data_IF_550092120229
#
_entry.id   IF_550092120229
#
_cell.length_a   1.000
_cell.length_b   1.000
_cell.length_c   1.000
_cell.angle_alpha   90.00
_cell.angle_beta   90.00
_cell.angle_gamma   90.00
#
_symmetry.space_group_name_H-M   'P 1'
#
loop_
_entity.id
_entity.type
_entity.pdbx_description
1 polymer ?
#
# COMPACT_ATOMS: atom_id res chain seq x y z
N UNK A 1 -14.30 -8.80 10.49
CA UNK A 1 -12.69 -9.04 11.07
C UNK A 1 -12.06 -8.47 9.78
N UNK A 2 -12.06 -7.73 9.91
CA UNK A 2 -11.25 -6.63 9.31
C UNK A 2 -9.84 -7.51 8.21
N UNK A 3 -9.94 -6.86 6.66
CA UNK A 3 -9.16 -7.90 5.66
C UNK A 3 -8.54 -7.25 5.00
N UNK A 4 -7.06 -7.15 4.73
CA UNK A 4 -6.26 -6.20 3.64
C UNK A 4 -5.46 -7.18 2.89
N UNK A 5 -5.11 -6.74 1.87
CA UNK A 5 -5.08 -7.18 0.57
C UNK A 5 -3.67 -6.61 -0.10
N UNK A 6 -2.63 -6.94 0.39
CA UNK A 6 -1.21 -6.41 -0.25
C UNK A 6 -1.15 -6.80 -1.88
N UNK A 7 -1.12 -6.33 -2.58
CA UNK A 7 -0.91 -6.80 -4.45
C UNK A 7 0.78 -6.54 -4.39
N UNK A 8 1.30 -7.92 -5.14
CA UNK A 8 2.67 -8.08 -5.77
C UNK A 8 2.49 -8.29 -6.43
N UNK A 9 3.37 -7.65 -7.75
CA UNK A 9 3.91 -7.63 -8.94
C UNK A 9 5.48 -7.91 -8.61
N UNK A 10 6.16 -8.62 -10.49
CA UNK A 10 7.61 -8.41 -9.97
C UNK A 10 7.73 -6.88 -10.30
N UNK A 11 9.18 -6.53 -9.51
CA UNK A 11 9.42 -5.71 -8.71
C UNK A 11 9.10 -4.84 -8.24
N UNK A 12 8.42 -5.28 -7.15
CA UNK A 12 7.98 -4.23 -5.96
C UNK A 12 9.22 -4.32 -5.51
N UNK A 13 8.57 -3.36 -4.11
CA UNK A 13 9.88 -2.85 -3.12
C UNK A 13 9.80 -3.71 -2.13
N UNK A 14 10.51 -4.32 -1.50
CA UNK A 14 10.25 -5.58 -0.73
C UNK A 14 10.36 -4.77 0.78
N UNK A 15 10.68 -3.80 1.12
CA UNK A 15 11.06 -3.32 2.53
C UNK A 15 9.31 -2.39 2.46
N UNK A 16 8.86 -1.66 1.03
CA UNK A 16 7.58 -1.35 1.53
C UNK A 16 6.30 -2.16 1.52
N UNK A 17 6.56 -3.40 1.11
CA UNK A 17 5.47 -4.76 0.75
C UNK A 17 5.76 -5.20 2.40
N UNK A 18 6.79 -6.01 2.71
CA UNK A 18 6.95 -6.48 3.43
C UNK A 18 7.05 -6.22 5.34
N UNK A 19 7.27 -4.77 5.01
CA UNK A 19 7.02 -3.81 6.39
C UNK A 19 5.20 -3.99 6.77
N UNK A 20 4.48 -3.71 5.53
CA UNK A 20 3.11 -3.53 6.01
C UNK A 20 2.47 -4.52 6.59
N UNK A 21 2.91 -5.90 5.49
CA UNK A 21 2.48 -7.39 5.74
C UNK A 21 2.81 -7.92 7.62
N UNK A 22 4.07 -7.88 7.80
CA UNK A 22 4.70 -7.59 8.60
C UNK A 22 3.48 -7.16 10.30
N UNK A 23 4.07 -5.81 10.07
CA UNK A 23 2.96 -4.73 11.21
C UNK A 23 1.35 -5.00 11.16
N UNK A 24 0.78 -5.49 10.03
CA UNK A 24 -0.73 -5.69 10.00
C UNK A 24 -1.29 -7.18 10.90
N UNK A 25 -0.17 -8.13 10.47
CA UNK A 25 0.00 -9.51 11.34
C UNK A 25 0.30 -9.03 12.61
N UNK A 26 1.25 -8.59 12.83
CA UNK A 26 1.29 -7.93 14.19
C UNK A 26 0.53 -7.74 15.05
N UNK A 27 -0.48 -6.62 14.45
CA UNK A 27 -1.71 -6.25 15.03
C UNK A 27 -3.15 -7.08 15.16
N UNK A 28 -2.97 -8.57 14.45
CA UNK A 28 -3.90 -9.36 14.55
C UNK A 28 -4.71 -9.04 13.18
N UNK A 29 -4.40 -8.23 12.55
CA UNK A 29 -5.33 -8.17 11.45
C UNK A 29 -5.03 -9.09 10.23
N UNK A 30 -6.22 -9.42 9.88
CA UNK A 30 -6.21 -10.40 8.65
C UNK A 30 -4.94 -9.63 7.24
N UNK A 31 -4.30 -10.27 7.05
CA UNK A 31 -3.06 -9.59 5.94
C UNK A 31 -2.83 -10.59 4.81
N UNK A 32 -3.37 -10.61 3.30
CA UNK A 32 -2.85 -11.28 2.35
C UNK A 32 -1.93 -11.00 1.36
N UNK A 33 -1.08 -11.27 1.29
CA UNK A 33 -0.30 -11.34 0.15
C UNK A 33 -0.91 -11.85 -1.55
N UNK A 34 -1.50 -10.91 -2.19
CA UNK A 34 -1.64 -11.51 -3.26
C UNK A 34 -0.79 -11.02 -4.39
N UNK A 35 0.06 -12.14 -5.23
CA UNK A 35 0.59 -12.10 -6.08
C UNK A 35 0.37 -12.35 -7.88
N UNK A 36 0.80 -11.84 -8.59
CA UNK A 36 0.43 -12.20 -10.12
C UNK A 36 0.73 -13.54 -10.78
N UNK A 37 2.29 -14.13 -9.79
CA UNK A 37 2.33 -15.17 -9.66
C UNK A 37 2.64 -15.83 -8.28
N UNK A 38 2.70 -17.27 -8.04
CA UNK A 38 2.79 -17.92 -6.61
C UNK A 38 4.10 -17.30 -6.13
N UNK A 39 5.48 -17.07 -6.94
CA UNK A 39 6.57 -16.56 -6.19
C UNK A 39 6.91 -15.30 -6.85
N UNK A 40 6.91 -13.96 -6.58
CA UNK A 40 6.84 -12.81 -6.43
C UNK A 40 8.40 -12.39 -6.45
N UNK A 41 9.39 -11.42 -7.31
CA UNK A 41 10.22 -11.38 -6.59
C UNK A 41 10.42 -9.69 -6.68
N UNK A 42 10.87 -9.08 -5.90
CA UNK A 42 11.30 -7.83 -5.56
C UNK A 42 11.88 -6.84 -6.49
N UNK A 43 12.18 -5.86 -6.51
CA UNK A 43 12.92 -5.09 -7.14
C UNK A 43 14.67 -5.07 -6.69
N UNK A 44 14.76 -5.62 -5.94
CA UNK A 44 16.10 -5.83 -5.02
C UNK A 44 16.71 -7.39 -5.04
N UNK A 45 15.52 -8.50 -5.78
CA UNK A 45 15.98 -10.32 -6.10
C UNK A 45 15.21 -10.78 -5.24
N UNK A 46 14.64 -9.99 -3.93
CA UNK A 46 14.20 -11.12 -2.79
C UNK A 46 12.54 -12.10 -3.47
N UNK A 47 12.65 -12.97 -3.70
CA UNK A 47 11.51 -13.59 -4.11
C UNK A 47 11.02 -14.20 -2.58
N UNK A 48 9.23 -13.77 -2.85
CA UNK A 48 8.33 -14.04 -1.62
C UNK A 48 7.48 -14.93 -2.41
N UNK A 49 7.23 -16.26 -1.49
CA UNK A 49 5.38 -16.63 -1.91
C UNK A 49 4.36 -16.32 -1.38
N UNK A 50 3.73 -15.67 -2.50
CA UNK A 50 2.01 -15.01 -2.68
C UNK A 50 1.19 -16.33 -1.54
N UNK A 51 0.63 -15.65 -0.69
CA UNK A 51 -0.46 -16.57 -0.02
C UNK A 51 -1.43 -16.55 -0.85
N UNK A 52 -2.24 -15.98 -1.91
CA UNK A 52 -2.87 -16.38 -2.79
C UNK A 52 -2.62 -15.89 -4.05
N UNK A 53 -2.99 -16.07 -5.25
CA UNK A 53 -2.98 -15.65 -6.76
C UNK A 53 -4.06 -14.80 -7.10
N UNK A 54 -3.47 -13.53 -7.63
CA UNK A 54 -4.43 -12.39 -8.04
C UNK A 54 -5.12 -12.52 -8.72
N UNK A 55 -6.51 -12.60 -8.66
CA UNK A 55 -7.85 -13.34 -9.66
C UNK A 55 -8.89 -12.20 -10.00
N UNK A 56 -8.44 -10.92 -9.51
CA UNK A 56 -8.96 -9.54 -9.96
C UNK A 56 -10.33 -9.24 -8.99
N UNK A 57 -10.10 -10.13 -7.73
CA UNK A 57 -11.28 -9.35 -6.62
C UNK A 57 -11.09 -9.33 -5.65
N UNK A 58 -11.55 -7.71 -5.17
CA UNK A 58 -10.98 -7.86 -3.48
C UNK A 58 -12.51 -7.75 -2.62
N UNK A 59 -13.69 -8.21 -3.36
CA UNK A 59 -14.36 -7.80 -2.85
C UNK A 59 -14.79 -8.56 -1.06
N UNK A 60 -14.31 -9.42 -0.75
CA UNK A 60 -14.03 -9.77 0.66
C UNK A 60 -12.83 -8.95 1.61
N UNK A 61 -12.23 -8.28 0.81
CA UNK A 61 -11.38 -7.21 1.38
C UNK A 61 -12.11 -5.90 1.69
N UNK A 62 -11.65 -5.01 3.04
CA UNK A 62 -11.87 -3.86 3.41
C UNK A 62 -10.85 -2.60 3.16
N UNK A 63 -9.65 -3.47 2.70
CA UNK A 63 -8.63 -2.59 2.53
C UNK A 63 -7.44 -3.29 0.99
N UNK A 64 -7.24 -2.24 0.33
CA UNK A 64 -5.73 -2.93 -0.34
C UNK A 64 -4.88 -1.55 -0.23
N UNK A 65 -3.65 -2.39 -0.58
CA UNK A 65 -2.20 -1.93 -0.46
C UNK A 65 -1.46 -2.25 -1.71
N UNK A 66 -0.86 -0.75 -2.36
CA UNK A 66 -0.24 -1.40 -3.42
C UNK A 66 1.50 -0.82 -2.62
N UNK A 67 2.28 -1.72 -2.94
CA UNK A 67 3.66 -1.04 -2.47
C UNK A 67 3.94 -0.98 -3.79
N UNK A 68 5.33 -0.35 -3.65
CA UNK A 68 6.03 0.82 -4.62
C UNK A 68 7.45 -0.27 -5.63
N UNK A 69 8.07 0.10 -5.76
CA UNK A 69 9.55 -0.71 -6.70
C UNK A 69 8.91 -0.47 -8.17
N UNK A 70 9.87 -0.67 -9.04
CA UNK A 70 10.12 -0.18 -10.37
C UNK A 70 10.36 -1.97 -10.90
N UNK A 71 10.25 -2.58 -11.52
CA UNK A 71 8.66 -2.41 -12.55
C UNK A 71 7.10 -2.35 -11.87
N UNK A 72 7.77 -3.19 -10.58
CA UNK A 72 6.24 -3.43 -9.66
C UNK A 72 5.13 -2.56 -10.29
N UNK A 73 5.66 -1.08 -9.54
CA UNK A 73 4.23 -0.51 -9.97
C UNK A 73 3.56 0.11 -11.22
N UNK A 74 4.62 -0.05 -12.54
CA UNK A 74 3.91 -0.01 -13.64
C UNK A 74 3.35 -1.79 -14.08
N UNK A 75 3.45 -1.97 -13.43
CA UNK A 75 2.96 -3.96 -13.76
C UNK A 75 1.42 -4.07 -13.13
N UNK A 76 1.27 -2.99 -11.91
CA UNK A 76 0.27 -2.90 -10.92
C UNK A 76 -0.93 -2.08 -11.98
N UNK A 77 -0.11 -0.89 -11.89
CA UNK A 77 -0.64 0.23 -13.46
C UNK A 77 -1.57 -0.35 -14.67
N UNK A 78 -0.85 -1.20 -15.15
CA UNK A 78 -1.31 -2.00 -16.37
C UNK A 78 -2.01 -3.24 -16.01
N UNK A 79 -2.37 -3.55 -14.83
CA UNK A 79 -3.39 -4.74 -15.17
C UNK A 79 -4.69 -4.03 -14.71
N UNK A 80 -5.52 -4.16 -16.05
CA UNK A 80 -6.74 -4.03 -16.26
C UNK A 80 -7.61 -4.33 -14.92
N UNK A 81 -7.43 -5.51 -14.71
CA UNK A 81 -8.61 -6.31 -13.43
C UNK A 81 -8.32 -5.53 -12.05
N UNK A 82 -6.70 -5.45 -12.00
CA UNK A 82 -6.43 -4.43 -10.54
C UNK A 82 -7.30 -2.79 -10.97
N UNK A 83 -7.20 -2.37 -11.97
CA UNK A 83 -7.86 -0.70 -12.41
C UNK A 83 -9.15 -1.15 -11.72
N UNK A 84 -9.76 -2.05 -12.24
CA UNK A 84 -11.85 -1.82 -11.89
C UNK A 84 -12.09 -2.27 -10.72
N UNK A 85 -10.87 -3.42 -9.81
CA UNK A 85 -10.87 -3.68 -8.63
C UNK A 85 -10.96 -2.48 -7.54
N UNK A 86 -9.76 -1.36 -8.05
CA UNK A 86 -9.65 0.08 -7.73
C UNK A 86 -10.78 0.79 -7.46
N UNK A 87 -11.51 0.92 -8.66
CA UNK A 87 -12.68 2.00 -9.25
C UNK A 87 -13.73 1.12 -8.28
N UNK A 88 -13.95 0.01 -8.13
CA UNK A 88 -14.99 -0.65 -7.07
C UNK A 88 -14.50 -0.55 -5.96
N UNK A 89 -13.45 -0.63 -5.19
CA UNK A 89 -13.23 -0.71 -3.93
C UNK A 89 -13.23 0.83 -3.33
N UNK A 90 -13.15 1.62 -4.11
CA UNK A 90 -13.59 3.84 -3.92
C UNK A 90 -14.83 3.73 -3.54
N UNK A 91 -15.97 3.20 -4.77
CA UNK A 91 -17.05 3.38 -5.26
C UNK A 91 -17.53 2.61 -3.73
N UNK A 92 -17.43 1.47 -3.16
CA UNK A 92 -17.81 0.77 -1.96
C UNK A 92 -17.23 1.53 -0.48
N UNK A 93 -16.36 2.79 -0.45
CA UNK A 93 -15.79 3.73 0.40
C UNK A 93 -15.15 3.00 1.27
N UNK A 94 -14.00 1.64 0.90
CA UNK A 94 -13.45 1.16 1.61
C UNK A 94 -11.50 1.88 1.41
N UNK A 95 -10.85 1.62 2.30
CA UNK A 95 -9.72 1.64 2.27
C UNK A 95 -8.66 1.19 0.85
N UNK A 96 -8.13 2.40 0.50
CA UNK A 96 -7.17 2.20 -0.56
C UNK A 96 -5.26 3.00 0.22
N UNK A 97 -4.58 1.93 -0.01
CA UNK A 97 -3.21 2.65 0.42
C UNK A 97 -2.51 2.28 -0.81
N UNK A 98 -0.91 3.13 -0.70
CA UNK A 98 -0.36 3.27 -2.21
C UNK A 98 0.92 3.98 -1.35
N UNK A 99 2.31 3.40 -1.34
CA UNK A 99 3.84 4.09 -1.24
C UNK A 99 4.77 4.26 -2.38
N UNK A 100 4.98 5.03 -2.59
CA UNK A 100 6.23 5.31 -3.20
C UNK A 100 6.44 5.32 -4.69
N UNK A 101 6.08 4.59 -5.52
CA UNK A 101 6.38 4.94 -7.25
C UNK A 101 4.83 4.30 -7.52
N UNK A 102 3.63 3.72 -6.43
CA UNK A 102 2.36 2.76 -6.24
C UNK A 102 1.70 4.05 -6.78
N UNK A 103 1.34 4.96 -6.12
CA UNK A 103 0.46 6.22 -6.69
C UNK A 103 -0.16 6.33 -8.50
N UNK A 104 0.82 5.84 -9.34
CA UNK A 104 0.69 6.08 -10.72
C UNK A 104 -0.47 4.97 -10.92
N UNK A 105 -0.51 3.47 -10.30
CA UNK A 105 -1.75 3.13 -10.23
C UNK A 105 -3.05 3.84 -9.99
N UNK A 106 -2.86 4.18 -8.82
CA UNK A 106 -4.21 5.38 -8.16
C UNK A 106 -4.84 5.93 -9.25
N UNK A 107 -3.79 6.62 -9.84
CA UNK A 107 -4.09 7.89 -11.00
C UNK A 107 -4.43 7.34 -12.45
N UNK A 108 -4.13 6.45 -12.89
CA UNK A 108 -4.59 5.46 -13.66
C UNK A 108 -6.14 4.75 -13.31
N UNK A 109 -6.59 4.78 -12.37
CA UNK A 109 -7.97 4.25 -11.79
C UNK A 109 -8.65 5.13 -11.25
N UNK A 110 -8.16 6.34 -11.25
CA UNK A 110 -9.45 8.11 -11.28
C UNK A 110 -9.39 7.83 -9.40
N UNK A 111 -8.74 7.30 -9.11
CA UNK A 111 -8.84 7.07 -7.45
C UNK A 111 -7.93 8.65 -7.04
N UNK A 112 -7.01 9.31 -7.76
CA UNK A 112 -6.58 10.44 -7.32
C UNK A 112 -7.25 12.01 -7.89
N UNK A 113 -8.42 11.74 -8.21
CA UNK A 113 -8.97 12.70 -8.44
C UNK A 113 -9.76 13.09 -7.61
N UNK A 114 -9.38 14.79 -7.07
CA UNK A 114 -9.45 15.91 -5.84
C UNK A 114 -9.15 14.89 -4.80
N UNK A 115 -7.83 14.44 -4.51
CA UNK A 115 -7.68 13.87 -3.31
C UNK A 115 -5.77 14.29 -3.16
N UNK A 116 -5.69 14.68 -1.68
CA UNK A 116 -4.44 15.05 -1.35
C UNK A 116 -3.51 13.62 -1.12
N UNK A 117 -2.56 13.85 -2.07
CA UNK A 117 -1.24 12.38 -1.61
C UNK A 117 -0.41 12.69 -1.36
N UNK A 118 0.79 11.66 -1.42
CA UNK A 118 2.19 12.14 -1.58
C UNK A 118 2.78 10.63 -2.30
N UNK A 119 3.60 10.74 -2.46
CA UNK A 119 4.89 9.45 -3.06
C UNK A 119 6.08 9.48 -3.30
N UNK A 120 6.64 8.90 -3.96
CA UNK A 120 8.24 8.87 -4.15
C UNK A 120 8.83 10.43 -4.83
N UNK A 121 9.74 11.05 -4.30
CA UNK A 121 10.16 12.43 -4.98
C UNK A 121 10.33 12.35 -6.20
N UNK A 122 9.65 13.05 -7.29
CA UNK A 122 9.60 12.90 -8.87
C UNK A 122 8.70 12.18 -9.47
N UNK A 123 8.09 11.19 -8.32
CA UNK A 123 6.85 10.67 -9.19
C UNK A 123 5.50 11.41 -9.25
N UNK A 124 5.46 12.51 -8.53
CA UNK A 124 4.33 13.35 -8.81
C UNK A 124 3.98 13.95 -10.19
N UNK A 125 5.57 14.07 -11.09
CA UNK A 125 5.56 15.17 -12.02
C UNK A 125 4.88 14.07 -12.82
N UNK A 126 4.41 12.47 -12.92
CA UNK A 126 3.93 11.70 -13.88
C UNK A 126 2.71 11.53 -13.56
N UNK A 127 2.12 12.79 -12.47
CA UNK A 127 0.80 12.15 -12.32
C UNK A 127 -0.09 13.41 -12.22
N UNK A 128 -1.04 13.43 -13.00
CA UNK A 128 -2.18 14.83 -13.53
C UNK A 128 -2.89 15.29 -12.42
N UNK A 129 -3.35 14.14 -11.58
CA UNK A 129 -4.50 14.27 -10.63
C UNK A 129 -3.72 14.50 -9.25
N UNK A 130 -4.92 15.24 -8.66
CA UNK A 130 -4.66 15.50 -7.30
C UNK A 130 -3.99 16.47 -6.83
N UNK A 131 -3.83 16.22 -4.95
CA UNK A 131 -3.16 17.03 -4.62
C UNK A 131 -1.46 17.11 -3.80
N UNK A 132 -0.84 17.04 -4.68
CA UNK A 132 0.74 16.28 -4.12
C UNK A 132 0.77 17.51 -2.61
N UNK A 133 1.43 15.97 -2.03
CA UNK A 133 2.03 16.96 -0.22
C UNK A 133 3.15 16.11 0.10
N UNK A 134 4.29 16.93 0.52
CA UNK A 134 5.56 16.64 0.91
C UNK A 134 5.71 16.15 2.47
N UNK A 135 4.53 15.19 2.37
CA UNK A 135 4.13 14.76 4.06
C UNK A 135 5.06 13.15 4.01
N UNK A 136 4.90 12.72 4.90
CA UNK A 136 5.65 11.47 5.61
C UNK A 136 4.41 10.32 5.03
N UNK A 137 3.28 10.55 5.65
CA UNK A 137 1.94 9.82 4.75
C UNK A 137 0.82 11.28 4.77
N UNK A 138 -0.07 11.03 3.87
CA UNK A 138 -1.20 11.56 3.84
C UNK A 138 -2.48 10.95 3.45
N UNK A 139 -3.60 11.49 4.75
CA UNK A 139 -4.71 10.82 4.88
C UNK A 139 -5.72 11.84 4.19
N UNK A 140 -6.65 10.90 3.60
CA UNK A 140 -7.77 11.76 2.70
C UNK A 140 -8.74 11.01 2.32
N UNK A 141 -10.16 10.83 3.75
CA UNK A 141 -11.16 10.32 2.84
C UNK A 141 -10.45 8.77 3.74
N UNK A 142 -10.76 7.69 2.42
CA UNK A 142 -10.33 6.40 2.68
C UNK A 142 -8.97 6.35 1.65
N UNK A 143 -8.25 7.15 1.49
CA UNK A 143 -7.35 7.54 0.52
C UNK A 143 -5.55 7.34 1.70
N UNK A 144 -4.88 6.79 2.15
CA UNK A 144 -3.61 6.51 2.80
C UNK A 144 -2.49 6.69 1.55
N UNK A 145 -1.39 7.71 1.67
CA UNK A 145 -0.43 7.82 0.79
C UNK A 145 1.15 7.63 1.45
N UNK A 146 2.29 7.28 1.01
CA UNK A 146 3.47 7.93 2.04
C UNK A 146 4.56 7.64 0.71
N UNK A 147 5.55 7.77 1.13
CA UNK A 147 6.72 8.23 0.21
C UNK A 147 8.11 7.42 -0.28
N UNK A 148 8.20 6.07 0.76
CA UNK A 148 9.16 5.28 0.15
C UNK A 148 9.70 4.38 1.66
N UNK A 149 10.73 3.63 0.80
CA UNK A 149 11.39 2.36 2.09
C UNK A 149 11.48 3.30 3.51
N UNK A 150 11.93 4.00 3.48
CA UNK A 150 12.37 4.41 4.94
C UNK A 150 10.99 4.92 5.62
N UNK A 151 9.83 5.49 5.13
CA UNK A 151 8.00 5.96 5.53
C UNK A 151 7.48 4.46 5.79
N UNK A 152 7.85 2.98 5.42
CA UNK A 152 7.41 2.09 5.53
C UNK A 152 6.10 1.40 6.85
N UNK A 153 7.24 2.28 7.97
CA UNK A 153 6.65 1.61 9.28
C UNK A 153 5.65 2.51 9.68
N UNK A 154 6.03 4.21 9.38
CA UNK A 154 4.75 5.26 9.39
C UNK A 154 3.77 5.28 8.92
N UNK A 155 3.67 4.57 7.75
CA UNK A 155 2.41 4.11 7.20
C UNK A 155 1.78 3.16 7.28
N UNK A 156 2.70 1.56 7.72
CA UNK A 156 1.89 0.80 7.96
C UNK A 156 0.99 0.71 9.48
N UNK A 157 1.79 1.65 10.45
CA UNK A 157 1.54 1.69 12.26
C UNK A 157 -0.16 2.71 11.85
N UNK A 158 0.09 3.98 10.82
CA UNK A 158 -1.06 4.74 9.52
C UNK A 158 -2.07 3.63 9.34
N UNK A 159 -2.05 2.68 8.60
CA UNK A 159 -3.08 1.68 8.34
C UNK A 159 -3.91 1.16 9.79
N UNK A 160 -2.64 0.76 10.50
CA UNK A 160 -3.18 0.06 11.79
C UNK A 160 -4.21 0.80 12.13
N UNK A 161 -4.22 2.22 12.99
CA UNK A 161 -4.67 2.46 13.33
C UNK A 161 -6.14 3.11 12.28
N UNK A 162 -5.86 3.41 10.93
CA UNK A 162 -6.97 3.90 10.45
C UNK A 162 -8.32 2.44 10.76
N UNK A 163 -7.88 0.93 11.09
CA UNK A 163 -8.35 -0.10 10.94
C UNK A 163 -8.36 -0.38 12.01
N UNK A 164 -8.28 0.60 13.24
CA UNK A 164 -8.65 0.65 14.53
C UNK A 164 -8.13 -0.55 15.20
N UNK A 165 -7.16 -0.80 15.13
CA UNK A 165 -5.90 -1.20 15.70
C UNK A 165 -4.79 -0.31 16.88
N UNK A 166 -4.39 -1.17 17.82
CA UNK A 166 -3.27 -0.13 18.52
C UNK A 166 -1.56 0.12 18.33
N UNK A 167 -2.02 1.17 17.51
CA UNK A 167 -0.65 1.34 16.48
C UNK A 167 0.46 0.93 18.09
N UNK A 168 -0.22 2.28 18.80
CA UNK A 168 1.02 2.44 19.66
C UNK A 168 1.56 1.61 20.89
N UNK A 169 0.83 0.56 20.95
CA UNK A 169 1.20 -0.42 21.37
C UNK A 169 2.56 -1.36 20.66
N UNK A 170 1.94 -1.22 18.98
CA UNK A 170 3.71 -1.66 18.13
C UNK A 170 4.32 -0.64 18.05
N UNK A 171 4.26 0.58 18.04
CA UNK A 171 4.96 1.24 17.64
C UNK A 171 6.56 1.21 18.82
N UNK A 172 5.57 0.83 20.43
CA UNK A 172 6.46 0.43 21.47
C UNK A 172 7.05 -0.74 21.58
N UNK A 173 6.44 -1.68 21.02
CA UNK A 173 7.10 -3.40 21.12
C UNK A 173 7.69 -3.68 20.16
N UNK A 174 7.90 -2.55 18.86
CA UNK A 174 8.88 -2.77 17.94
C UNK A 174 9.65 -1.57 18.21
N UNK A 175 10.12 -0.87 18.98
CA UNK A 175 11.24 0.07 19.61
C UNK A 175 10.98 1.22 18.92
N UNK A 176 9.70 1.43 18.47
CA UNK A 176 10.16 2.64 17.05
C UNK A 176 9.99 3.94 17.67
N UNK A 177 9.61 3.96 18.85
CA UNK A 177 8.96 5.17 19.97
C UNK A 177 10.47 5.63 20.07
N UNK A 178 11.01 4.28 20.68
CA UNK A 178 12.57 4.58 21.51
C UNK A 178 13.67 5.39 20.67
N UNK A 179 13.74 4.86 19.13
CA UNK A 179 14.59 4.71 17.86
C UNK A 179 14.29 6.44 17.83
N UNK A 180 13.21 6.94 17.24
CA UNK A 180 12.70 8.01 16.41
C UNK A 180 11.72 9.15 17.30
N UNK A 181 11.16 8.74 18.76
CA UNK A 181 10.91 9.79 19.84
C UNK A 181 9.46 10.10 19.15
N UNK A 182 8.68 9.54 18.71
CA UNK A 182 7.31 9.38 17.71
C UNK A 182 6.40 8.52 18.85
#
# INVERSE_FOLDING_TARGET
MTKVAVILANGFEEIEALTVVDVLRRANITCHMFGFEQVVTGSHGISVQADRLWQGNLDDYDMVVLPGGMPGSTNLRDDQDLMKALTKIQEEDKWIAAICAAPIALEKAGVLENKKFTCYDGVQESIADGCYQKETVVTDGKLITSRGPSTALAFAYTIVEKLGGDADSLRQGMLYTDVFGE
#
